data_IF_992991587814
#
_entry.id   IF_992991587814
#
_cell.length_a   1.000
_cell.length_b   1.000
_cell.length_c   1.000
_cell.angle_alpha   90.00
_cell.angle_beta   90.00
_cell.angle_gamma   90.00
#
_symmetry.space_group_name_H-M   'P 1'
#
loop_
_entity.id
_entity.type
_entity.pdbx_description
1 polymer ?
#
# COMPACT_ATOMS: atom_id res chain seq x y z
N UNK A 1 7.94 15.89 5.56
CA UNK A 1 8.91 16.07 4.59
C UNK A 1 9.08 15.06 3.56
N UNK A 2 8.61 15.19 2.48
CA UNK A 2 9.08 14.10 1.50
C UNK A 2 10.26 14.54 0.53
N UNK A 3 11.39 13.44 0.92
CA UNK A 3 12.36 13.64 -0.08
C UNK A 3 12.43 12.74 -0.99
N UNK A 4 13.11 13.10 -2.13
CA UNK A 4 13.55 11.79 -3.07
C UNK A 4 15.03 11.19 -2.95
N UNK A 5 14.99 9.93 -2.82
CA UNK A 5 15.80 9.12 -2.48
C UNK A 5 16.70 8.64 -3.57
N UNK A 6 17.82 9.70 -3.10
CA UNK A 6 19.59 9.61 -3.93
C UNK A 6 20.06 7.93 -3.61
N UNK A 7 19.87 7.31 -4.73
CA UNK A 7 20.79 5.85 -5.02
C UNK A 7 19.22 5.18 -5.87
N UNK A 8 18.18 5.40 -5.77
CA UNK A 8 17.26 4.60 -6.65
C UNK A 8 16.39 4.77 -7.49
N UNK A 9 15.90 4.09 -8.66
CA UNK A 9 14.76 4.55 -9.90
C UNK A 9 13.27 5.34 -8.99
N UNK A 10 13.47 6.14 -9.55
CA UNK A 10 12.31 7.67 -8.85
C UNK A 10 10.87 7.56 -9.74
N UNK A 11 10.61 5.95 -10.62
CA UNK A 11 9.52 5.84 -11.18
C UNK A 11 8.92 5.37 -10.39
N UNK A 12 8.92 4.86 -8.96
CA UNK A 12 7.92 3.79 -8.65
C UNK A 12 7.89 3.82 -6.88
N UNK A 13 9.02 4.68 -5.94
CA UNK A 13 9.21 4.50 -4.70
C UNK A 13 8.88 5.98 -4.54
N UNK A 14 8.24 6.29 -3.37
CA UNK A 14 7.76 7.04 -2.29
C UNK A 14 8.74 7.03 -0.92
N UNK A 15 10.03 7.69 -0.39
CA UNK A 15 10.29 7.34 1.22
C UNK A 15 9.46 8.27 1.86
N UNK A 16 8.48 7.94 2.77
CA UNK A 16 7.74 8.34 4.11
C UNK A 16 9.26 8.21 5.07
N UNK A 17 9.20 9.87 5.43
CA UNK A 17 9.55 10.08 6.69
C UNK A 17 8.78 10.41 7.88
N UNK A 18 8.84 9.49 9.05
CA UNK A 18 8.30 9.08 10.25
C UNK A 18 8.00 9.78 11.20
N UNK A 19 9.04 10.93 10.99
CA UNK A 19 8.76 11.71 11.89
C UNK A 19 7.95 13.37 12.26
N UNK A 20 6.73 12.42 13.41
CA UNK A 20 5.59 13.68 13.74
C UNK A 20 5.19 14.17 12.65
N UNK A 21 3.51 13.79 13.33
CA UNK A 21 2.42 13.89 12.57
C UNK A 21 1.63 13.02 11.98
N UNK A 22 2.12 11.74 11.23
CA UNK A 22 1.54 11.08 10.43
C UNK A 22 0.36 10.39 11.37
N UNK A 23 -1.09 11.12 11.23
CA UNK A 23 -2.24 10.00 12.24
C UNK A 23 -1.78 8.62 11.63
N UNK A 24 -2.24 7.69 12.63
CA UNK A 24 -2.11 6.14 12.65
C UNK A 24 -3.33 5.98 11.49
N UNK A 25 -4.42 6.97 11.76
CA UNK A 25 -5.57 6.67 10.78
C UNK A 25 -5.62 6.85 9.44
N UNK A 26 -4.80 7.27 8.84
CA UNK A 26 -4.14 7.90 7.88
C UNK A 26 -3.22 6.71 7.09
N UNK A 27 -2.31 6.46 7.86
CA UNK A 27 -0.99 5.22 7.88
C UNK A 27 -2.07 3.86 7.53
N UNK A 28 -3.23 3.38 8.43
CA UNK A 28 -3.91 2.39 8.03
C UNK A 28 -4.84 2.46 6.96
N UNK A 29 -5.09 3.90 6.81
CA UNK A 29 -5.93 4.21 5.04
C UNK A 29 -5.07 3.53 4.32
N UNK A 30 -3.54 3.71 4.35
CA UNK A 30 -2.92 3.69 3.03
C UNK A 30 -2.25 2.19 2.92
N UNK A 31 -2.25 1.48 4.02
CA UNK A 31 -2.24 -0.08 3.89
C UNK A 31 -3.64 -0.75 3.50
N UNK A 32 -4.51 -0.20 3.56
CA UNK A 32 -5.51 -0.78 3.22
C UNK A 32 -5.79 -0.58 1.75
N UNK A 33 -5.72 0.63 1.11
CA UNK A 33 -5.51 1.15 -0.05
C UNK A 33 -4.59 0.23 -1.09
N UNK A 34 -3.35 0.17 -0.66
CA UNK A 34 -2.30 -0.26 -1.06
C UNK A 34 -2.39 -2.44 -1.23
N UNK A 35 -3.23 -2.65 -0.37
CA UNK A 35 -3.89 -3.80 -0.47
C UNK A 35 -4.77 -3.83 -1.49
N UNK A 36 -5.88 -3.40 -1.58
CA UNK A 36 -7.11 -3.01 -2.87
C UNK A 36 -6.15 -3.01 -4.23
N UNK A 37 -5.44 -1.91 -4.45
CA UNK A 37 -4.60 -2.01 -5.29
C UNK A 37 -4.24 -3.14 -6.08
N UNK A 38 -3.56 -3.92 -4.94
CA UNK A 38 -2.90 -5.42 -5.46
C UNK A 38 -3.80 -6.34 -5.85
N UNK A 39 -4.73 -6.75 -4.85
CA UNK A 39 -6.36 -7.36 -5.17
C UNK A 39 -6.80 -7.10 -6.49
N UNK A 40 -7.00 -5.77 -6.80
CA UNK A 40 -7.17 -5.79 -8.00
C UNK A 40 -6.41 -5.78 -9.57
N UNK A 41 -5.51 -5.66 -9.13
CA UNK A 41 -4.44 -6.05 -9.98
C UNK A 41 -4.28 -7.91 -10.76
N UNK A 42 -4.45 -8.60 -9.86
CA UNK A 42 -4.71 -10.03 -9.51
C UNK A 42 -5.71 -10.70 -10.72
N UNK A 43 -5.46 -11.72 -11.16
CA UNK A 43 -6.82 -12.68 -12.09
C UNK A 43 -7.71 -13.05 -11.19
N UNK A 44 -8.81 -12.60 -11.56
CA UNK A 44 -10.22 -12.86 -10.89
C UNK A 44 -10.44 -13.77 -10.51
N UNK A 45 -9.51 -15.17 -10.89
CA UNK A 45 -9.37 -16.32 -10.00
C UNK A 45 -8.95 -16.27 -8.43
N UNK A 46 -7.81 -15.56 -8.47
CA UNK A 46 -7.07 -15.35 -6.95
C UNK A 46 -7.92 -13.98 -6.25
N UNK A 47 -8.55 -12.79 -7.08
CA UNK A 47 -9.35 -12.63 -6.04
C UNK A 47 -10.47 -13.13 -5.28
N UNK A 48 -10.80 -14.52 -6.08
CA UNK A 48 -12.33 -15.30 -5.28
C UNK A 48 -11.28 -15.49 -4.22
N UNK A 49 -10.30 -16.45 -4.26
CA UNK A 49 -9.79 -17.44 -3.32
C UNK A 49 -8.93 -16.36 -2.10
N UNK A 50 -9.06 -14.99 -1.94
CA UNK A 50 -8.79 -14.13 -1.45
C UNK A 50 -10.06 -13.71 -0.60
N UNK A 51 -10.63 -13.52 -1.11
CA UNK A 51 -12.34 -13.10 -0.11
C UNK A 51 -12.94 -14.38 0.45
N UNK A 52 -12.68 -15.46 -0.30
CA UNK A 52 -12.88 -16.49 0.41
C UNK A 52 -12.65 -16.83 1.78
N UNK A 53 -11.38 -16.39 1.49
CA UNK A 53 -10.30 -16.62 3.03
C UNK A 53 -10.44 -15.42 3.82
N UNK A 54 -10.84 -14.00 3.51
CA UNK A 54 -11.18 -13.04 4.43
C UNK A 54 -12.59 -13.38 5.50
N UNK A 55 -13.20 -14.11 4.62
CA UNK A 55 -14.40 -14.56 5.29
C UNK A 55 -14.79 -15.87 5.78
N UNK A 56 -13.59 -16.04 6.57
CA UNK A 56 -14.24 -17.32 7.08
C UNK A 56 -13.29 -16.77 8.25
#
# INVERSE_FOLDING_TARGET
EVRPGWHMNKHHWNTVHFEGSLDDALLLRLVDHSYELIVASLPKKLQRQLEELGNG
#
